data_IF_622962744494
#
_entry.id   IF_622962744494
#
_cell.length_a   1.000
_cell.length_b   1.000
_cell.length_c   1.000
_cell.angle_alpha   90.00
_cell.angle_beta   90.00
_cell.angle_gamma   90.00
#
_symmetry.space_group_name_H-M   'P 1'
#
loop_
_entity.id
_entity.type
_entity.pdbx_description
1 polymer ?
#
# COMPACT_ATOMS: atom_id res chain seq x y z
N UNK A 1 -19.85 -26.02 7.70
CA UNK A 1 -18.70 -26.07 6.37
C UNK A 1 -17.99 -25.07 6.53
N UNK A 2 -16.69 -25.30 7.08
CA UNK A 2 -15.70 -24.24 7.15
C UNK A 2 -15.41 -23.57 5.85
N UNK A 3 -15.69 -22.33 5.89
CA UNK A 3 -15.03 -21.48 4.30
C UNK A 3 -13.28 -22.15 3.85
N UNK A 4 -13.08 -22.24 2.95
CA UNK A 4 -11.78 -22.80 2.29
C UNK A 4 -11.15 -21.00 2.55
N UNK A 5 -10.18 -21.29 4.25
CA UNK A 5 -9.47 -19.94 4.21
C UNK A 5 -8.27 -20.87 4.24
N UNK A 6 -8.10 -21.27 3.05
CA UNK A 6 -6.43 -21.82 2.60
C UNK A 6 -5.83 -20.05 2.23
N UNK A 7 -6.10 -19.35 2.44
CA UNK A 7 -5.44 -18.54 2.10
C UNK A 7 -3.74 -18.35 2.75
N UNK A 8 -2.67 -18.37 1.68
CA UNK A 8 -1.22 -18.81 2.39
C UNK A 8 -0.88 -17.16 2.62
N UNK A 9 -0.47 -16.73 3.75
CA UNK A 9 -0.18 -15.86 4.68
C UNK A 9 1.57 -16.03 3.89
N UNK A 10 2.08 -15.14 3.71
CA UNK A 10 3.33 -14.63 3.53
C UNK A 10 4.61 -15.81 4.70
N UNK A 11 3.97 -15.47 6.26
CA UNK A 11 4.74 -16.61 6.99
C UNK A 11 4.69 -17.48 6.84
N UNK A 12 3.68 -18.45 6.47
CA UNK A 12 3.24 -19.53 6.62
C UNK A 12 4.74 -20.32 4.94
N UNK A 13 4.59 -19.58 4.06
CA UNK A 13 5.53 -19.52 3.19
C UNK A 13 7.02 -19.21 3.72
N UNK A 14 7.37 -18.35 4.78
CA UNK A 14 8.75 -18.23 5.31
C UNK A 14 8.91 -19.47 5.92
N UNK A 15 7.64 -20.43 6.77
CA UNK A 15 8.24 -20.55 7.81
C UNK A 15 8.26 -22.16 7.27
N UNK A 16 7.97 -22.44 6.07
CA UNK A 16 8.24 -24.10 5.43
C UNK A 16 9.33 -24.01 4.54
N UNK A 17 9.82 -21.97 3.74
CA UNK A 17 11.19 -22.15 3.41
C UNK A 17 12.12 -22.22 4.89
N UNK A 18 11.71 -22.20 5.96
CA UNK A 18 12.69 -22.05 7.07
C UNK A 18 12.75 -23.57 7.30
N UNK A 19 11.93 -24.28 7.58
CA UNK A 19 12.15 -26.10 7.64
C UNK A 19 12.83 -26.46 6.36
N UNK A 20 13.05 -25.94 5.26
CA UNK A 20 13.44 -26.39 3.88
C UNK A 20 14.96 -26.64 4.24
N UNK A 21 15.43 -25.40 4.76
CA UNK A 21 16.72 -25.15 4.59
C UNK A 21 17.25 -25.30 6.37
N UNK A 22 16.26 -26.16 7.05
CA UNK A 22 16.88 -26.36 8.26
C UNK A 22 17.52 -25.36 9.53
N UNK A 23 16.27 -23.67 9.49
CA UNK A 23 16.55 -22.42 9.98
C UNK A 23 15.17 -22.42 10.52
N UNK A 24 14.39 -23.48 11.07
CA UNK A 24 12.98 -22.85 11.29
C UNK A 24 13.15 -22.94 12.83
N UNK A 25 12.40 -21.86 13.90
CA UNK A 25 12.28 -21.93 15.17
C UNK A 25 11.28 -22.91 15.28
N UNK A 26 11.06 -23.62 16.49
CA UNK A 26 9.88 -24.56 16.80
C UNK A 26 9.44 -23.73 18.59
N UNK A 27 8.17 -23.82 18.39
CA UNK A 27 7.32 -22.99 19.41
C UNK A 27 7.62 -24.34 20.78
N UNK A 28 8.00 -23.81 21.60
CA UNK A 28 8.33 -24.70 22.48
C UNK A 28 7.27 -25.75 23.43
N UNK A 29 6.06 -24.80 23.08
CA UNK A 29 4.67 -25.32 23.44
C UNK A 29 3.68 -26.36 22.51
N UNK A 30 3.95 -25.94 21.47
CA UNK A 30 3.18 -26.68 20.45
C UNK A 30 4.14 -27.85 19.52
N UNK A 31 5.72 -27.58 19.62
CA UNK A 31 6.36 -28.27 18.77
C UNK A 31 5.98 -27.88 17.39
N UNK A 32 5.19 -27.09 17.23
CA UNK A 32 5.16 -26.37 15.28
C UNK A 32 5.82 -25.54 15.07
N UNK A 33 6.15 -25.95 14.03
CA UNK A 33 7.84 -24.94 13.21
C UNK A 33 6.89 -23.29 13.28
N UNK A 34 7.74 -22.26 13.50
CA UNK A 34 7.34 -20.96 12.89
C UNK A 34 8.44 -20.62 12.56
N UNK A 35 8.66 -19.46 11.85
CA UNK A 35 9.77 -18.85 10.91
C UNK A 35 10.52 -18.25 11.90
N UNK A 36 11.79 -18.38 11.73
CA UNK A 36 12.85 -18.06 12.36
C UNK A 36 13.23 -16.57 12.91
N UNK A 37 13.33 -16.37 14.29
CA UNK A 37 13.41 -15.07 14.71
C UNK A 37 14.20 -13.98 14.39
N UNK A 38 15.20 -15.05 14.45
CA UNK A 38 16.98 -14.28 13.76
C UNK A 38 16.49 -13.18 12.75
N UNK A 39 16.81 -12.04 12.66
CA UNK A 39 16.48 -10.62 11.88
C UNK A 39 17.26 -11.31 10.12
N UNK A 40 18.97 -12.02 10.67
CA UNK A 40 19.57 -12.58 9.28
C UNK A 40 19.39 -13.48 8.47
N UNK A 41 18.91 -14.68 9.00
CA UNK A 41 18.12 -15.30 8.67
C UNK A 41 16.64 -15.16 7.86
N UNK A 42 15.52 -14.21 8.30
CA UNK A 42 14.51 -13.35 8.08
C UNK A 42 14.77 -12.71 7.08
N UNK A 43 15.62 -12.32 7.01
CA UNK A 43 16.32 -11.53 5.83
C UNK A 43 16.75 -11.95 4.57
N UNK A 44 17.45 -13.07 4.60
CA UNK A 44 17.48 -14.31 3.75
C UNK A 44 16.47 -14.75 3.08
N UNK A 45 15.83 -15.21 3.85
CA UNK A 45 14.32 -16.03 3.44
C UNK A 45 13.54 -15.49 2.51
N UNK A 46 13.59 -13.85 3.08
CA UNK A 46 12.50 -12.73 2.38
C UNK A 46 13.66 -12.26 1.28
N UNK A 47 14.90 -12.31 1.19
CA UNK A 47 15.19 -12.19 -0.19
C UNK A 47 14.78 -13.09 -1.43
N UNK A 48 14.95 -14.58 -0.91
CA UNK A 48 14.69 -15.87 -1.71
C UNK A 48 13.21 -16.10 -2.17
N UNK A 49 12.03 -15.72 -1.13
CA UNK A 49 10.66 -15.67 -1.61
C UNK A 49 10.37 -14.44 -2.17
N UNK A 50 10.49 -12.81 -1.95
CA UNK A 50 10.51 -12.22 -2.96
C UNK A 50 10.99 -12.74 -4.30
N UNK A 51 12.39 -13.22 -4.83
CA UNK A 51 13.02 -13.42 -5.79
C UNK A 51 11.90 -14.67 -6.58
N UNK A 52 11.65 -15.32 -5.46
CA UNK A 52 10.77 -16.73 -6.10
C UNK A 52 9.65 -16.18 -6.68
N UNK A 53 8.50 -14.91 -6.08
CA UNK A 53 7.30 -14.52 -7.30
C UNK A 53 7.85 -13.67 -7.71
N UNK A 54 9.34 -12.67 -8.02
CA UNK A 54 9.51 -12.02 -9.15
C UNK A 54 9.31 -13.08 -10.35
N UNK A 55 10.37 -14.55 -9.99
CA UNK A 55 10.29 -15.57 -10.97
C UNK A 55 8.77 -15.71 -11.34
N UNK A 56 8.02 -16.52 -10.48
CA UNK A 56 6.49 -16.66 -10.67
C UNK A 56 6.20 -15.53 -12.07
N UNK A 57 6.12 -13.83 -11.74
CA UNK A 57 5.83 -13.15 -12.70
C UNK A 57 6.18 -12.63 -13.60
N UNK A 58 7.94 -13.25 -13.95
CA UNK A 58 8.48 -12.75 -15.25
C UNK A 58 8.30 -14.11 -15.69
N UNK A 59 7.54 -15.51 -15.21
CA UNK A 59 7.43 -17.03 -16.15
C UNK A 59 6.36 -16.47 -17.05
N UNK A 60 5.45 -15.39 -16.64
CA UNK A 60 4.08 -14.88 -17.26
C UNK A 60 3.80 -15.12 -18.56
N UNK A 61 2.49 -15.69 -19.15
CA UNK A 61 2.38 -15.88 -20.69
C UNK A 61 2.77 -14.63 -21.83
N UNK A 62 3.12 -14.38 -22.75
CA UNK A 62 3.39 -13.31 -24.09
C UNK A 62 2.80 -12.16 -23.79
N UNK A 63 1.47 -12.34 -22.96
CA UNK A 63 0.62 -11.59 -22.85
C UNK A 63 0.22 -10.65 -21.53
N UNK A 64 1.59 -11.08 -20.68
CA UNK A 64 1.54 -11.32 -18.92
C UNK A 64 0.34 -11.57 -18.53
N UNK A 65 -0.33 -11.93 -17.64
CA UNK A 65 -1.03 -12.69 -16.07
C UNK A 65 -2.31 -12.20 -16.66
N UNK A 66 -3.04 -11.83 -16.91
CA UNK A 66 -4.53 -11.57 -16.60
C UNK A 66 -5.32 -11.15 -15.42
N UNK A 67 -4.44 -11.75 -14.49
CA UNK A 67 -4.81 -11.71 -12.88
C UNK A 67 -4.18 -10.34 -12.52
N UNK A 68 -3.11 -10.28 -13.18
CA UNK A 68 -2.43 -8.49 -12.92
C UNK A 68 -3.01 -7.59 -13.60
N UNK A 69 -4.38 -7.92 -14.49
CA UNK A 69 -5.15 -6.72 -15.03
C UNK A 69 -6.16 -6.48 -14.23
N UNK A 70 -6.62 -5.40 -13.28
CA UNK A 70 -7.19 -4.43 -12.53
C UNK A 70 -7.59 -3.16 -12.80
N UNK A 71 -9.14 -3.54 -11.91
CA UNK A 71 -9.95 -2.01 -12.13
C UNK A 71 -9.22 -1.11 -10.82
N UNK A 72 -8.93 -0.08 -11.00
CA UNK A 72 -8.20 0.91 -10.08
C UNK A 72 -9.51 1.94 -10.05
N UNK A 73 -9.78 1.95 -9.03
CA UNK A 73 -10.93 3.27 -8.47
C UNK A 73 -10.22 4.20 -7.55
N UNK A 74 -10.75 5.79 -7.80
CA UNK A 74 -10.10 6.58 -7.19
C UNK A 74 -11.61 7.76 -7.18
N UNK A 75 -11.83 7.97 -5.83
CA UNK A 75 -12.62 9.45 -5.40
C UNK A 75 -12.60 10.05 -5.76
N UNK A 76 -12.47 10.98 -6.68
CA UNK A 76 -12.61 12.58 -6.80
C UNK A 76 -12.99 12.99 -5.04
N UNK A 77 -12.28 13.84 -5.04
CA UNK A 77 -12.36 15.18 -3.74
C UNK A 77 -12.87 16.33 -4.52
N UNK A 78 -13.61 16.79 -3.53
CA UNK A 78 -14.31 18.78 -3.90
C UNK A 78 -12.78 19.12 -3.74
N UNK A 79 -12.41 19.88 -4.98
CA UNK A 79 -11.02 20.38 -4.50
C UNK A 79 -11.07 22.02 -3.92
N UNK A 80 -10.23 21.97 -3.37
CA UNK A 80 -10.07 23.36 -2.21
C UNK A 80 -8.54 23.88 -2.38
N UNK A 81 -8.96 25.66 -2.01
CA UNK A 81 -7.64 26.18 -2.08
C UNK A 81 -7.70 27.31 -1.16
N UNK A 82 -6.64 27.52 -0.28
CA UNK A 82 -6.79 28.60 0.74
C UNK A 82 -5.32 29.16 0.85
N UNK A 83 -5.20 29.74 2.24
CA UNK A 83 -4.07 30.11 2.64
C UNK A 83 -3.47 29.60 4.22
N UNK A 84 -2.47 28.82 4.14
CA UNK A 84 -2.46 28.62 5.61
C UNK A 84 -2.39 29.69 6.51
N UNK A 85 -2.78 29.72 7.84
CA UNK A 85 -2.97 30.90 8.71
C UNK A 85 -2.76 30.23 10.16
N UNK A 86 -2.59 28.94 10.58
CA UNK A 86 -2.13 28.47 11.85
C UNK A 86 -1.14 27.16 11.20
N UNK A 87 -0.43 26.98 12.72
CA UNK A 87 0.29 25.94 12.67
C UNK A 87 1.33 25.40 12.33
N UNK A 88 1.46 26.77 11.63
CA UNK A 88 2.84 26.68 10.36
C UNK A 88 4.35 26.17 10.79
N UNK A 89 4.20 24.60 10.80
CA UNK A 89 5.88 23.57 11.08
C UNK A 89 6.08 23.44 9.54
N UNK A 90 6.81 22.99 9.73
CA UNK A 90 7.78 21.68 8.96
C UNK A 90 6.86 20.77 8.27
N UNK A 91 5.76 20.10 8.72
CA UNK A 91 5.28 19.01 8.52
C UNK A 91 3.83 19.23 8.87
N UNK A 92 3.41 20.42 8.79
CA UNK A 92 2.04 20.95 9.60
C UNK A 92 1.62 22.25 9.08
N UNK A 93 0.33 22.49 8.49
CA UNK A 93 -0.14 24.05 8.95
C UNK A 93 -1.81 23.56 8.66
N UNK A 94 -2.30 25.14 9.37
CA UNK A 94 -3.99 25.16 9.45
C UNK A 94 -4.25 25.87 8.55
N UNK A 95 -5.73 25.80 7.79
CA UNK A 95 -6.36 27.06 7.46
C UNK A 95 -7.25 27.07 7.92
N UNK A 96 -7.93 28.27 8.61
CA UNK A 96 -9.28 28.37 9.60
C UNK A 96 -10.38 28.71 8.97
N UNK A 97 -10.42 28.73 7.94
CA UNK A 97 -11.61 28.88 6.75
C UNK A 97 -11.87 27.32 5.72
N UNK A 98 -10.79 26.65 6.23
CA UNK A 98 -11.65 25.21 5.90
C UNK A 98 -11.90 24.18 6.90
N UNK A 99 -11.59 24.62 8.46
CA UNK A 99 -12.31 23.91 9.72
C UNK A 99 -13.43 24.37 9.69
N UNK A 100 -14.44 22.90 9.72
CA UNK A 100 -15.46 22.66 9.90
C UNK A 100 -16.04 22.27 8.90
N UNK A 101 -15.42 22.87 7.71
CA UNK A 101 -16.56 22.39 6.18
C UNK A 101 -16.18 20.47 5.76
N UNK A 102 -15.30 20.21 6.54
CA UNK A 102 -14.78 18.53 5.70
C UNK A 102 -14.67 18.25 6.81
N UNK A 103 -15.33 16.74 7.34
CA UNK A 103 -14.91 15.87 8.16
C UNK A 103 -13.49 15.10 8.02
N UNK A 104 -13.12 14.54 9.32
CA UNK A 104 -11.62 14.18 9.58
C UNK A 104 -10.85 12.78 8.50
N UNK A 105 -10.14 12.63 7.87
CA UNK A 105 -9.21 12.36 7.03
C UNK A 105 -9.65 12.68 5.64
N UNK A 106 -10.87 13.55 5.34
CA UNK A 106 -11.39 13.83 3.92
C UNK A 106 -10.17 14.30 2.94
N UNK A 107 -9.17 14.37 3.23
CA UNK A 107 -7.97 15.03 2.19
C UNK A 107 -6.62 13.76 2.28
N UNK A 108 -6.69 13.17 2.65
CA UNK A 108 -6.24 11.88 3.30
C UNK A 108 -5.44 10.99 2.05
N UNK A 109 -4.19 10.92 1.63
CA UNK A 109 -3.95 10.57 0.37
C UNK A 109 -4.23 11.22 -0.84
N UNK A 110 -4.22 12.83 -0.22
CA UNK A 110 -4.42 13.39 -1.76
C UNK A 110 -2.96 14.48 -1.57
N UNK A 111 -2.51 14.45 -2.76
CA UNK A 111 -1.10 15.88 -2.66
C UNK A 111 -2.05 17.13 -2.97
N UNK A 112 -1.29 17.46 -1.82
CA UNK A 112 -1.36 19.16 -2.05
C UNK A 112 -0.24 20.25 -2.90
N UNK A 113 -0.22 21.07 -3.70
CA UNK A 113 0.64 21.44 -3.98
C UNK A 113 0.62 23.22 -3.66
N UNK A 114 1.83 24.12 -3.37
CA UNK A 114 1.36 25.27 -2.87
C UNK A 114 1.52 26.37 -4.63
N UNK A 115 0.66 27.01 -4.27
CA UNK A 115 0.66 28.01 -5.50
C UNK A 115 0.94 29.30 -5.66
N UNK A 116 1.11 29.58 -4.35
CA UNK A 116 1.54 30.94 -3.59
C UNK A 116 2.33 31.28 -2.58
N UNK A 117 3.29 32.29 -2.49
CA UNK A 117 3.92 32.25 -0.83
C UNK A 117 5.32 31.72 -1.31
N UNK A 118 5.71 30.91 -0.04
CA UNK A 118 6.80 30.50 0.51
C UNK A 118 6.63 29.25 0.50
N UNK A 119 7.90 28.60 -0.56
CA UNK A 119 7.29 26.64 -1.41
C UNK A 119 6.92 26.85 -2.07
N UNK A 120 6.45 27.79 -3.55
CA UNK A 120 5.52 27.84 -4.37
C UNK A 120 6.67 26.39 -5.63
N UNK A 121 5.05 26.11 -6.06
CA UNK A 121 5.44 24.72 -6.93
C UNK A 121 5.86 23.56 -6.08
N UNK A 122 6.60 23.77 -4.71
CA UNK A 122 6.44 22.52 -3.64
C UNK A 122 5.36 21.55 -3.16
N UNK A 123 5.24 20.45 -3.00
CA UNK A 123 4.19 19.47 -3.32
C UNK A 123 4.41 18.53 -1.44
N UNK A 124 3.21 18.18 -1.30
CA UNK A 124 3.51 17.25 -0.17
C UNK A 124 2.36 16.31 -0.39
N UNK A 125 1.79 14.98 0.49
CA UNK A 125 1.47 14.18 0.02
C UNK A 125 0.56 14.22 1.87
N UNK A 126 -0.57 14.56 2.43
CA UNK A 126 -1.28 14.33 3.20
C UNK A 126 -1.71 13.35 3.93
N UNK A 127 -1.38 13.36 4.91
CA UNK A 127 -1.35 11.81 5.72
C UNK A 127 -2.37 12.15 6.68
N UNK A 128 -3.19 13.46 7.36
CA UNK A 128 -3.93 13.26 8.34
C UNK A 128 -4.44 14.81 7.69
N UNK A 129 -6.02 14.99 7.75
CA UNK A 129 -6.63 16.07 8.27
C UNK A 129 -7.20 16.32 8.90
N UNK A 130 -7.19 17.09 9.92
CA UNK A 130 -8.53 17.18 11.28
C UNK A 130 -9.42 18.48 10.87
N UNK A 131 -10.64 17.88 10.43
CA UNK A 131 -12.05 18.68 9.97
C UNK A 131 -12.06 19.83 11.11
N UNK A 132 -11.78 19.38 12.19
CA UNK A 132 -12.25 20.60 13.29
C UNK A 132 -11.51 21.70 13.28
N UNK A 133 -10.33 21.70 12.74
CA UNK A 133 -9.40 22.32 13.15
C UNK A 133 -8.54 23.11 11.65
N UNK A 134 -8.86 22.43 10.40
CA UNK A 134 -8.65 22.41 9.35
C UNK A 134 -6.83 22.28 9.58
N UNK A 135 -6.58 21.46 10.14
CA UNK A 135 -5.01 20.93 9.77
C UNK A 135 -4.68 19.90 9.39
N UNK A 136 -3.93 20.70 8.42
CA UNK A 136 -3.25 19.14 7.64
C UNK A 136 -1.82 18.81 8.00
N UNK A 137 -1.18 17.93 7.64
CA UNK A 137 -0.46 16.89 8.24
C UNK A 137 0.03 15.90 7.40
N UNK A 138 1.88 16.53 7.14
CA UNK A 138 2.49 15.43 5.79
C UNK A 138 3.41 14.49 6.53
N UNK A 139 4.14 13.31 5.55
CA UNK A 139 5.30 12.27 6.78
C UNK A 139 6.17 13.34 6.42
N UNK A 140 6.72 13.58 5.82
CA UNK A 140 8.23 14.53 5.28
C UNK A 140 8.00 15.47 4.88
N UNK A 141 7.10 16.81 5.33
CA UNK A 141 7.18 18.00 5.21
C UNK A 141 7.26 18.09 2.63
N UNK A 142 7.42 19.51 2.94
CA UNK A 142 6.85 19.65 1.46
C UNK A 142 8.24 19.76 0.56
N UNK A 143 8.04 18.92 -0.36
CA UNK A 143 8.88 18.30 -1.54
C UNK A 143 10.76 19.08 -1.29
N UNK A 144 10.71 20.17 -1.19
CA UNK A 144 11.54 21.29 -1.74
C UNK A 144 12.60 21.56 -0.23
N UNK A 145 11.58 20.90 1.37
CA UNK A 145 11.83 21.39 2.58
C UNK A 145 11.28 22.79 2.70
N UNK A 146 10.75 23.76 2.26
CA UNK A 146 10.13 24.79 3.02
C UNK A 146 9.57 24.52 4.03
N UNK A 147 9.45 25.24 4.74
CA UNK A 147 8.19 25.59 5.68
C UNK A 147 6.86 26.24 5.61
N UNK A 148 6.50 26.59 5.38
CA UNK A 148 4.74 26.92 5.21
C UNK A 148 4.94 27.96 6.39
N UNK A 149 4.50 29.53 5.68
CA UNK A 149 4.05 30.68 6.46
C UNK A 149 2.71 30.99 6.32
N UNK A 150 2.41 31.82 6.84
CA UNK A 150 1.04 32.80 7.00
C UNK A 150 1.05 33.42 5.61
N UNK A 151 1.74 33.45 4.54
CA UNK A 151 1.35 33.50 3.24
C UNK A 151 1.37 32.46 2.23
N UNK A 152 1.75 31.35 2.37
CA UNK A 152 1.76 29.65 2.15
C UNK A 152 0.26 29.97 1.27
N UNK A 153 -0.14 29.61 -0.29
CA UNK A 153 -1.35 29.64 -0.84
C UNK A 153 -1.05 28.11 -1.14
N UNK A 154 -2.13 27.34 -1.47
CA UNK A 154 -2.29 26.13 -1.37
C UNK A 154 -3.31 25.67 -2.24
N UNK A 155 -4.14 24.61 -2.80
CA UNK A 155 -4.55 23.87 -3.61
C UNK A 155 -4.19 22.69 -3.67
N UNK A 156 -5.95 21.77 -3.57
CA UNK A 156 -6.01 20.45 -3.41
C UNK A 156 -6.90 20.22 -4.22
N UNK A 157 -7.08 18.66 -4.49
CA UNK A 157 -8.27 18.17 -5.16
C UNK A 157 -7.84 17.46 -6.37
N UNK A 158 -7.05 18.46 -7.02
CA UNK A 158 -6.61 18.07 -8.65
C UNK A 158 -5.01 16.70 -8.66
N UNK A 159 -4.19 16.12 -8.16
CA UNK A 159 -3.44 15.49 -7.34
C UNK A 159 -3.52 14.35 -6.50
N UNK A 160 -3.58 12.91 -6.91
CA UNK A 160 -3.86 11.95 -6.21
C UNK A 160 -3.00 11.20 -6.18
N UNK A 161 -2.37 10.95 -5.73
CA UNK A 161 -1.23 9.62 -5.35
C UNK A 161 -1.97 8.18 -5.23
N UNK A 162 -1.42 7.26 -6.41
CA UNK A 162 -1.99 6.60 -6.69
C UNK A 162 -1.07 5.46 -6.20
N UNK A 163 -1.97 4.31 -5.37
CA UNK A 163 -1.11 2.92 -4.63
C UNK A 163 0.19 2.70 -5.25
N UNK A 164 0.80 1.85 -4.20
CA UNK A 164 2.20 1.82 -4.93
C UNK A 164 2.41 0.53 -5.89
N UNK A 165 1.74 -0.22 -5.77
CA UNK A 165 1.28 -1.43 -7.08
C UNK A 165 1.16 -1.13 -8.40
N UNK A 166 0.62 0.05 -8.48
CA UNK A 166 0.44 0.80 -9.99
C UNK A 166 2.02 1.26 -10.51
N UNK A 167 2.33 0.71 -11.49
CA UNK A 167 4.04 0.66 -11.87
C UNK A 167 3.76 1.54 -12.99
N UNK A 168 2.95 2.60 -13.28
CA UNK A 168 2.34 3.50 -14.48
C UNK A 168 2.07 2.76 -16.13
N UNK A 169 1.69 1.76 -16.23
CA UNK A 169 1.25 1.01 -16.85
C UNK A 169 -0.42 1.59 -16.67
N UNK A 170 -1.66 1.77 -17.68
CA UNK A 170 -2.38 1.73 -18.07
C UNK A 170 -3.13 1.05 -19.29
N UNK A 171 -4.28 0.48 -18.92
CA UNK A 171 -4.56 -0.96 -19.61
C UNK A 171 -5.77 -0.31 -20.85
N UNK A 172 -6.16 0.55 -20.57
CA UNK A 172 -7.69 0.97 -20.89
C UNK A 172 -8.21 2.36 -20.95
N UNK A 173 -9.13 2.74 -21.32
CA UNK A 173 -9.89 4.06 -21.41
C UNK A 173 -10.94 4.35 -19.80
N UNK A 174 -10.78 5.53 -19.00
CA UNK A 174 -11.10 5.59 -18.10
C UNK A 174 -12.25 6.16 -18.27
N UNK A 175 -13.38 5.37 -16.72
CA UNK A 175 -14.92 5.98 -16.82
C UNK A 175 -15.03 6.28 -15.61
N UNK A 176 -16.09 7.17 -15.19
CA UNK A 176 -16.86 7.46 -14.16
C UNK A 176 -17.58 6.13 -13.89
N UNK A 177 -17.61 5.86 -12.40
CA UNK A 177 -18.55 4.80 -12.17
C UNK A 177 -20.12 5.07 -12.68
N UNK A 178 -20.76 4.12 -12.91
CA UNK A 178 -21.98 4.01 -13.48
C UNK A 178 -23.47 4.70 -13.35
N UNK A 179 -24.13 5.91 -13.78
CA UNK A 179 -25.19 6.37 -13.57
C UNK A 179 -24.72 7.59 -12.28
N UNK A 180 -23.20 8.18 -13.01
CA UNK A 180 -22.89 9.73 -12.72
C UNK A 180 -23.77 10.42 -12.95
N UNK A 181 -23.69 10.53 -14.32
CA UNK A 181 -24.52 11.53 -15.01
C UNK A 181 -23.59 12.26 -16.14
N UNK A 182 -21.89 12.00 -15.64
CA UNK A 182 -20.94 12.86 -16.15
C UNK A 182 -20.85 12.22 -17.56
N UNK A 183 -19.95 13.24 -17.98
CA UNK A 183 -19.83 13.05 -19.27
C UNK A 183 -18.43 11.90 -19.50
N UNK A 184 -17.82 11.66 -20.78
CA UNK A 184 -16.61 10.30 -20.80
C UNK A 184 -15.22 11.32 -20.27
N UNK A 185 -14.07 10.50 -20.09
CA UNK A 185 -12.94 11.05 -19.05
C UNK A 185 -11.83 10.41 -19.96
N UNK A 186 -11.06 10.65 -20.70
CA UNK A 186 -9.96 10.63 -21.71
C UNK A 186 -8.69 10.75 -20.89
N UNK A 187 -7.65 9.71 -21.55
CA UNK A 187 -6.36 9.92 -21.28
C UNK A 187 -6.10 11.32 -21.85
N UNK A 188 -4.70 11.78 -21.51
CA UNK A 188 -3.79 12.94 -21.88
C UNK A 188 -2.83 13.06 -21.78
N UNK A 189 -1.59 13.69 -22.12
CA UNK A 189 -0.50 13.79 -21.87
C UNK A 189 -0.41 14.90 -20.60
N UNK A 190 0.29 14.95 -19.88
CA UNK A 190 0.61 15.87 -18.36
C UNK A 190 0.72 17.19 -18.70
N UNK A 191 1.29 17.63 -20.12
CA UNK A 191 1.61 18.85 -20.42
C UNK A 191 0.61 20.11 -20.55
N UNK A 192 -0.70 19.40 -21.66
CA UNK A 192 -1.74 20.22 -21.67
C UNK A 192 -2.92 20.40 -20.12
N UNK A 193 -2.24 19.28 -19.21
CA UNK A 193 -2.85 19.66 -18.40
C UNK A 193 -2.12 20.92 -17.29
N UNK A 194 -0.95 20.74 -17.37
CA UNK A 194 0.09 22.08 -16.69
C UNK A 194 -0.03 23.43 -17.76
N UNK A 195 -0.40 23.37 -18.70
CA UNK A 195 -0.92 24.39 -19.27
C UNK A 195 -2.34 25.15 -18.85
N UNK A 196 -3.44 24.38 -19.18
CA UNK A 196 -4.52 24.53 -18.89
C UNK A 196 -4.54 25.11 -17.20
N UNK A 197 -3.82 25.02 -16.68
CA UNK A 197 -3.80 25.49 -15.20
C UNK A 197 -2.86 26.50 -14.75
N UNK A 198 -1.95 26.73 -15.68
CA UNK A 198 -1.11 27.90 -15.82
C UNK A 198 -2.51 29.30 -16.23
N UNK A 199 -3.07 28.83 -17.29
CA UNK A 199 -4.13 29.66 -17.75
C UNK A 199 -5.41 29.97 -16.54
N UNK A 200 -5.76 29.40 -15.25
CA UNK A 200 -6.38 29.48 -14.44
C UNK A 200 -6.86 27.88 -13.90
N UNK A 201 -7.32 27.85 -12.60
CA UNK A 201 -8.63 26.80 -11.60
C UNK A 201 -9.52 27.41 -12.68
N UNK A 202 -9.86 25.95 -13.24
CA UNK A 202 -11.70 25.68 -13.15
C UNK A 202 -12.27 24.63 -12.88
N UNK A 203 -13.05 25.23 -12.35
CA UNK A 203 -13.96 24.07 -11.23
C UNK A 203 -14.51 23.51 -12.25
N UNK A 204 -14.96 21.87 -12.01
CA UNK A 204 -16.31 21.08 -12.96
C UNK A 204 -16.02 20.01 -12.65
N UNK A 205 -16.39 19.52 -13.89
CA UNK A 205 -16.46 18.10 -14.05
C UNK A 205 -14.92 17.69 -14.57
N UNK A 206 -14.25 16.80 -14.24
CA UNK A 206 -12.66 15.90 -14.71
C UNK A 206 -13.21 15.33 -15.86
N UNK A 207 -12.61 15.77 -17.29
CA UNK A 207 -12.64 15.21 -18.59
C UNK A 207 -11.54 14.95 -19.09
N UNK A 208 -10.62 14.89 -18.49
CA UNK A 208 -8.94 14.87 -18.89
C UNK A 208 -8.30 14.55 -17.89
N UNK A 209 -7.34 13.73 -17.98
CA UNK A 209 -6.77 12.64 -16.82
C UNK A 209 -5.34 12.13 -17.59
N UNK A 210 -4.38 12.27 -16.52
CA UNK A 210 -2.89 12.30 -16.89
C UNK A 210 -2.27 11.41 -15.66
N UNK A 211 -1.12 10.47 -16.22
CA UNK A 211 -0.43 9.72 -15.04
C UNK A 211 0.86 10.33 -15.09
N UNK A 212 1.44 10.67 -14.09
CA UNK A 212 3.02 11.06 -13.94
C UNK A 212 3.78 10.23 -12.73
N UNK A 213 5.41 9.86 -12.66
CA UNK A 213 6.29 9.71 -11.45
C UNK A 213 6.12 10.55 -10.60
N UNK A 214 5.69 9.98 -9.15
CA UNK A 214 5.48 11.00 -7.99
C UNK A 214 6.58 10.45 -7.24
N UNK A 215 7.18 10.94 -6.19
CA UNK A 215 8.64 10.49 -5.65
C UNK A 215 9.41 9.61 -5.97
N UNK A 216 9.67 8.46 -5.12
CA UNK A 216 10.34 7.46 -5.52
C UNK A 216 9.14 6.24 -5.72
N UNK A 217 9.31 5.59 -7.00
CA UNK A 217 8.51 4.37 -7.49
C UNK A 217 6.96 4.83 -7.21
N UNK A 218 6.43 5.78 -6.62
CA UNK A 218 4.55 5.80 -6.64
C UNK A 218 4.50 6.90 -8.10
N UNK A 219 3.56 6.69 -8.62
CA UNK A 219 3.07 7.86 -9.39
C UNK A 219 1.32 8.68 -8.74
N UNK A 220 1.72 9.13 -9.70
CA UNK A 220 0.06 10.82 -9.55
C UNK A 220 -0.53 10.52 -10.63
N UNK A 221 -1.57 10.51 -9.97
CA UNK A 221 -2.63 11.47 -11.21
C UNK A 221 -3.03 12.68 -10.83
N UNK A 222 -2.92 13.05 -12.25
CA UNK A 222 -4.11 14.67 -12.63
C UNK A 222 -5.33 14.56 -13.26
N UNK A 223 -5.71 15.25 -12.41
CA UNK A 223 -7.27 15.32 -13.62
C UNK A 223 -7.60 17.18 -13.85
N UNK A 224 -8.21 17.65 -15.02
CA UNK A 224 -8.71 18.46 -15.15
C UNK A 224 -10.14 18.58 -15.91
N UNK A 225 -10.96 19.06 -15.84
CA UNK A 225 -10.94 20.65 -14.64
C UNK A 225 -10.92 20.01 -13.12
N UNK A 226 -10.93 20.80 -12.22
CA UNK A 226 -10.84 20.30 -10.85
C UNK A 226 -12.05 19.92 -10.51
N UNK A 227 -12.09 19.16 -9.71
CA UNK A 227 -13.77 18.50 -9.22
C UNK A 227 -14.12 19.29 -8.41
N UNK A 228 -15.62 19.70 -8.78
CA UNK A 228 -16.57 20.55 -8.20
C UNK A 228 -17.44 19.45 -7.28
N UNK A 229 -17.74 18.05 -7.75
CA UNK A 229 -18.53 17.42 -6.97
C UNK A 229 -17.44 16.04 -6.94
N UNK A 230 -18.02 15.59 -5.67
CA UNK A 230 -17.11 13.98 -5.19
C UNK A 230 -17.81 12.89 -5.76
N UNK A 231 -17.13 12.36 -7.31
CA UNK A 231 -16.95 11.63 -8.11
C UNK A 231 -16.04 10.38 -7.97
N UNK A 232 -16.35 9.01 -8.81
CA UNK A 232 -15.51 7.56 -8.45
C UNK A 232 -15.27 7.29 -10.22
N UNK A 233 -13.82 7.60 -10.11
CA UNK A 233 -12.76 7.46 -11.28
C UNK A 233 -12.96 5.61 -11.74
N UNK A 234 -12.94 5.07 -12.84
CA UNK A 234 -12.42 3.51 -12.69
C UNK A 234 -11.57 3.56 -13.98
N UNK A 235 -10.52 2.63 -13.94
CA UNK A 235 -9.81 2.35 -14.96
C UNK A 235 -8.84 1.21 -15.12
N UNK A 236 -8.44 0.40 -15.99
CA UNK A 236 -8.01 -0.90 -16.31
C UNK A 236 -6.31 -0.39 -15.66
N UNK A 237 -5.62 -1.05 -15.07
CA UNK A 237 -4.39 -1.11 -14.93
C UNK A 237 -3.77 -2.07 -14.78
N UNK A 238 -2.37 -2.64 -15.11
CA UNK A 238 -1.37 -3.49 -14.88
C UNK A 238 -0.64 -3.59 -13.47
N UNK A 239 -1.18 -4.40 -12.51
CA UNK A 239 -0.96 -4.40 -11.05
C UNK A 239 0.90 -4.54 -11.01
N UNK A 240 1.39 -4.08 -10.27
CA UNK A 240 2.92 -4.30 -10.00
C UNK A 240 3.18 -4.83 -8.71
N UNK A 241 4.07 -6.01 -8.64
CA UNK A 241 4.40 -6.54 -7.50
C UNK A 241 5.37 -6.07 -6.52
N UNK A 242 5.08 -5.15 -5.85
CA UNK A 242 6.50 -4.37 -5.01
C UNK A 242 7.70 -5.55 -4.57
N UNK A 243 7.49 -5.86 -3.07
CA UNK A 243 7.72 -6.86 -2.30
C UNK A 243 6.89 -7.12 -0.85
N UNK A 244 6.98 -8.67 -0.98
CA UNK A 244 6.93 -9.14 0.74
C UNK A 244 7.55 -8.86 1.21
N UNK A 245 7.37 -8.24 2.98
CA UNK A 245 7.66 -7.50 4.16
C UNK A 245 7.48 -7.95 5.48
N UNK A 246 8.37 -8.36 6.50
CA UNK A 246 7.82 -8.54 7.74
C UNK A 246 9.23 -8.74 8.53
N UNK A 247 9.16 -7.14 9.30
CA UNK A 247 10.19 -6.73 10.23
C UNK A 247 9.82 -7.72 11.19
N UNK A 248 11.07 -8.29 12.05
CA UNK A 248 10.78 -8.74 13.73
C UNK A 248 11.29 -6.99 14.48
N UNK A 249 11.19 -7.35 15.71
CA UNK A 249 11.82 -6.87 16.90
C UNK A 249 11.15 -7.07 18.14
N UNK A 250 12.22 -6.82 19.11
CA UNK A 250 11.79 -7.06 20.79
C UNK A 250 11.61 -5.83 21.09
N UNK A 251 10.53 -5.80 21.88
CA UNK A 251 9.96 -4.42 22.83
C UNK A 251 11.33 -3.92 23.83
N UNK A 252 11.84 -2.78 23.43
CA UNK A 252 12.41 -2.46 25.04
C UNK A 252 12.45 -1.80 25.74
N UNK A 253 11.29 -1.29 25.85
CA UNK A 253 10.42 -0.76 27.10
C UNK A 253 9.08 -0.08 26.19
N UNK A 254 8.04 0.30 27.05
CA UNK A 254 6.67 0.70 26.91
C UNK A 254 6.75 2.08 27.19
N UNK A 255 6.23 2.93 26.71
CA UNK A 255 5.77 4.25 26.80
C UNK A 255 4.48 4.88 26.40
N UNK A 256 4.25 5.99 27.04
CA UNK A 256 2.70 6.67 26.51
C UNK A 256 1.43 6.09 27.73
N UNK A 257 0.38 6.15 27.98
CA UNK A 257 -0.46 5.88 28.17
C UNK A 257 -1.52 5.25 27.37
N UNK A 258 -2.62 4.08 27.47
CA UNK A 258 -3.42 3.48 26.49
C UNK A 258 -3.84 3.99 25.26
N UNK A 259 -3.65 3.64 24.37
CA UNK A 259 -2.77 2.47 24.17
C UNK A 259 -1.60 2.55 24.47
N UNK A 260 -0.41 1.42 24.44
CA UNK A 260 0.55 1.67 25.00
C UNK A 260 1.60 1.49 23.90
N UNK A 261 2.89 2.24 23.57
CA UNK A 261 3.40 2.58 22.63
C UNK A 261 5.09 1.80 22.95
N UNK A 262 4.77 0.84 22.04
CA UNK A 262 6.39 -0.27 21.55
C UNK A 262 7.73 0.90 21.30
N UNK A 263 8.75 0.53 22.04
CA UNK A 263 9.76 1.08 21.57
C UNK A 263 11.08 0.25 21.37
N UNK A 264 11.52 0.17 20.20
CA UNK A 264 12.67 -0.99 19.55
C UNK A 264 13.44 0.16 19.26
N UNK A 265 14.68 0.52 20.23
CA UNK A 265 15.80 1.44 20.12
C UNK A 265 17.12 1.23 18.72
N UNK A 266 16.65 -0.31 18.48
CA UNK A 266 17.59 -0.39 17.70
C UNK A 266 17.00 -0.12 16.00
N UNK A 267 16.01 -0.25 16.04
CA UNK A 267 15.40 0.43 14.28
C UNK A 267 15.91 2.03 14.13
N UNK A 268 15.73 1.52 12.68
CA UNK A 268 16.78 2.77 12.24
C UNK A 268 16.18 2.94 10.50
N UNK A 269 14.99 2.49 10.45
CA UNK A 269 14.12 3.32 9.66
C UNK A 269 13.87 5.03 9.72
N UNK A 270 13.73 5.12 7.86
CA UNK A 270 13.35 6.35 7.90
C UNK A 270 12.25 6.97 9.23
N UNK A 271 11.85 8.48 9.40
CA UNK A 271 10.97 8.72 9.64
C UNK A 271 9.35 8.24 9.36
N UNK A 272 8.37 8.40 9.96
CA UNK A 272 6.92 7.52 9.56
C UNK A 272 7.22 5.98 8.27
N UNK A 273 8.09 5.64 8.45
CA UNK A 273 8.39 4.54 7.44
C UNK A 273 7.07 3.54 7.50
N UNK A 274 6.37 3.30 8.78
CA UNK A 274 5.47 2.60 9.20
C UNK A 274 4.23 3.16 8.83
N UNK A 275 3.73 4.33 8.44
CA UNK A 275 2.89 5.49 8.72
C UNK A 275 1.73 4.56 8.03
N UNK A 276 2.08 4.22 6.47
CA UNK A 276 1.63 3.74 5.86
C UNK A 276 1.02 2.63 5.25
N UNK A 277 0.13 1.86 5.80
CA UNK A 277 -0.63 0.62 5.88
C UNK A 277 0.33 -0.41 6.79
N UNK A 278 1.18 -0.09 7.50
CA UNK A 278 1.54 -1.22 8.99
C UNK A 278 0.38 -1.94 9.44
N UNK A 279 0.67 -2.89 10.04
CA UNK A 279 0.14 -3.61 11.29
C UNK A 279 1.60 -4.11 12.35
N UNK A 280 1.50 -3.98 13.41
CA UNK A 280 2.29 -4.79 14.17
C UNK A 280 1.82 -5.62 15.08
N UNK A 281 2.40 -6.74 15.37
CA UNK A 281 1.65 -7.97 16.04
C UNK A 281 2.64 -8.53 17.20
N UNK A 282 2.60 -8.84 18.33
CA UNK A 282 3.13 -8.94 19.44
C UNK A 282 2.73 -10.66 19.73
N UNK A 283 4.41 -11.63 19.31
CA UNK A 283 4.53 -12.78 18.88
C UNK A 283 4.24 -13.53 20.07
N UNK A 284 5.28 -12.96 21.24
CA UNK A 284 5.60 -13.43 22.80
C UNK A 284 5.12 -13.03 23.58
N UNK A 285 5.40 -13.06 24.56
CA UNK A 285 5.03 -12.79 25.78
C UNK A 285 3.42 -12.13 26.45
N UNK A 286 3.58 -11.08 27.29
CA UNK A 286 2.47 -10.69 27.94
C UNK A 286 1.63 -10.38 26.84
N UNK A 287 1.95 -9.20 25.85
CA UNK A 287 0.90 -8.90 24.76
C UNK A 287 0.63 -10.09 23.93
N UNK A 288 0.74 -10.91 23.42
CA UNK A 288 1.22 -12.18 22.59
C UNK A 288 -0.51 -12.36 22.26
N UNK A 289 -0.44 -12.20 21.11
CA UNK A 289 -1.67 -12.56 19.89
C UNK A 289 -2.72 -10.73 19.85
N UNK A 290 -2.18 -10.23 20.31
CA UNK A 290 -2.21 -8.50 20.48
C UNK A 290 -1.98 -8.26 19.14
N UNK A 291 -2.52 -7.50 18.33
CA UNK A 291 -2.00 -6.30 17.28
C UNK A 291 -2.00 -4.73 17.08
N UNK A 292 -2.04 -4.62 16.29
CA UNK A 292 -2.35 -2.58 16.12
C UNK A 292 -1.95 -2.39 14.36
N UNK A 293 -3.18 -1.31 14.35
CA UNK A 293 -2.38 -0.55 13.10
C UNK A 293 -1.45 0.59 13.59
N UNK A 294 -0.74 0.62 12.73
CA UNK A 294 0.57 1.87 12.96
C UNK A 294 0.11 2.68 12.51
N UNK A 295 0.31 4.26 13.25
CA UNK A 295 -0.25 5.62 12.97
C UNK A 295 1.32 6.16 13.14
N UNK A 296 1.98 5.59 13.94
CA UNK A 296 3.42 6.78 13.82
C UNK A 296 4.41 5.70 14.30
N UNK A 297 5.57 6.45 13.48
CA UNK A 297 7.30 5.85 13.78
C UNK A 297 7.92 6.87 14.06
N UNK A 298 8.97 6.77 14.91
CA UNK A 298 9.59 8.18 15.57
C UNK A 298 10.85 7.18 15.44
N UNK A 299 11.97 8.01 14.48
CA UNK A 299 13.69 7.15 14.47
C UNK A 299 14.31 7.56 15.06
N UNK A 300 14.43 8.82 15.93
CA UNK A 300 15.24 9.33 17.08
C UNK A 300 14.64 8.33 17.86
N UNK A 301 14.11 7.34 18.66
CA UNK A 301 13.30 6.95 19.78
C UNK A 301 13.23 5.36 19.38
N UNK A 302 13.17 5.30 18.03
CA UNK A 302 12.45 3.81 17.53
C UNK A 302 11.14 3.59 18.15
N UNK A 303 9.96 4.59 18.31
CA UNK A 303 9.07 4.27 18.91
C UNK A 303 7.58 3.84 17.90
N UNK A 304 7.05 2.80 18.30
CA UNK A 304 5.73 2.46 17.44
C UNK A 304 4.75 2.77 18.04
N UNK A 305 3.70 3.84 17.08
CA UNK A 305 2.52 3.94 17.48
C UNK A 305 1.16 3.29 17.23
N UNK A 306 0.03 2.70 17.69
CA UNK A 306 -1.00 2.46 17.13
C UNK A 306 -1.98 2.92 17.79
N UNK A 307 -3.46 2.68 16.81
CA UNK A 307 -4.61 3.58 16.96
C UNK A 307 -5.13 2.88 18.37
N UNK A 308 -4.97 1.43 18.60
CA UNK A 308 -5.16 0.65 19.41
C UNK A 308 -4.80 -0.88 19.41
N UNK A 309 -4.46 -1.82 20.81
CA UNK A 309 -4.35 -2.83 20.63
C UNK A 309 -5.78 -3.41 21.07
N UNK A 310 -5.57 -4.54 19.63
CA UNK A 310 -7.14 -5.48 19.65
C UNK A 310 -6.39 -6.98 19.68
N UNK A 311 -7.55 -7.60 19.91
CA UNK A 311 -7.25 -9.15 20.31
C UNK A 311 -7.20 -10.01 18.28
N UNK A 312 -7.08 -11.03 18.91
CA UNK A 312 -7.12 -11.89 17.20
C UNK A 312 -8.23 -11.55 16.56
N UNK A 313 -9.44 -11.50 17.20
CA UNK A 313 -10.45 -11.61 17.13
C UNK A 313 -11.29 -10.23 16.46
N UNK A 314 -10.28 -8.75 16.74
CA UNK A 314 -10.68 -7.70 15.70
C UNK A 314 -11.45 -6.70 16.61
N UNK A 315 -12.37 -6.84 17.64
CA UNK A 315 -13.33 -6.51 18.60
C UNK A 315 -13.11 -6.32 20.02
N UNK A 316 -12.02 -7.08 20.43
CA UNK A 316 -11.98 -6.93 22.34
C UNK A 316 -10.43 -6.15 22.26
N UNK A 317 -10.47 -5.58 23.61
CA UNK A 317 -9.25 -4.04 23.73
C UNK A 317 -7.99 -5.74 23.82
N UNK A 318 -7.09 -5.79 22.95
CA UNK A 318 -5.68 -6.56 23.48
C UNK A 318 -5.21 -6.01 24.36
N UNK A 319 -4.19 -6.69 24.67
CA UNK A 319 -3.23 -7.12 25.62
C UNK A 319 -2.62 -5.59 25.84
N UNK A 320 -1.65 -5.07 26.33
CA UNK A 320 -0.72 -3.54 25.73
C UNK A 320 0.77 -4.73 25.93
N UNK A 321 1.50 -4.40 25.21
CA UNK A 321 2.88 -5.40 25.09
C UNK A 321 3.56 -4.73 26.38
N UNK A 322 5.05 -5.79 26.87
CA UNK A 322 5.79 -5.41 27.89
C UNK A 322 6.90 -5.31 27.62
N UNK A 323 8.11 -4.77 28.11
CA UNK A 323 9.49 -5.16 27.83
C UNK A 323 9.97 -6.46 27.43
N UNK A 324 10.65 -6.54 26.37
CA UNK A 324 11.04 -7.94 26.46
C UNK A 324 9.66 -9.04 25.57
N UNK A 325 9.00 -8.28 25.21
CA UNK A 325 7.50 -9.15 23.78
C UNK A 325 8.49 -8.87 23.03
N UNK A 326 8.21 -10.10 22.14
CA UNK A 326 8.41 -10.07 20.43
C UNK A 326 7.83 -9.54 19.76
N UNK A 327 8.31 -8.45 18.72
CA UNK A 327 6.90 -8.25 17.81
C UNK A 327 7.42 -8.48 16.30
N UNK A 328 5.84 -8.26 15.47
CA UNK A 328 6.68 -8.72 13.97
C UNK A 328 5.48 -6.88 13.41
N UNK A 329 6.53 -6.63 12.02
CA UNK A 329 5.87 -5.81 11.48
C UNK A 329 5.08 -6.20 10.39
N UNK A 330 4.31 -5.88 9.99
CA UNK A 330 3.57 -6.33 8.37
C UNK A 330 2.98 -5.27 7.66
N UNK A 331 3.26 -5.00 5.85
CA UNK A 331 2.39 -4.19 5.77
C UNK A 331 0.69 -4.99 5.70
N UNK A 332 -0.14 -4.26 5.82
CA UNK A 332 -1.76 -4.52 5.78
C UNK A 332 -2.02 -5.56 3.83
N UNK A 333 -1.20 -5.05 3.25
CA UNK A 333 -1.05 -5.60 1.77
C UNK A 333 -0.21 -6.66 1.76
N UNK A 334 0.38 -7.45 2.62
CA UNK A 334 1.62 -8.43 2.55
C UNK A 334 0.74 -10.11 2.54
N UNK A 335 -0.16 -10.12 1.51
CA UNK A 335 -0.35 -11.15 0.77
C UNK A 335 0.33 -10.96 -0.77
N UNK A 336 0.33 -12.14 -0.79
CA UNK A 336 0.49 -12.74 -2.66
C UNK A 336 -0.59 -11.84 -3.65
N UNK A 337 0.09 -11.60 -4.43
CA UNK A 337 -0.85 -10.36 -5.56
C UNK A 337 -1.52 -11.25 -6.56
N UNK A 338 -1.47 -12.60 -6.59
CA UNK A 338 -2.30 -13.61 -7.82
C UNK A 338 -3.36 -13.75 -7.29
N UNK A 339 -3.83 -13.91 -6.11
CA UNK A 339 -4.91 -14.32 -5.28
C UNK A 339 -5.25 -15.75 -5.14
N UNK A 340 -5.59 -16.77 -4.39
CA UNK A 340 -5.88 -17.60 -3.60
C UNK A 340 -5.58 -18.96 -4.74
N UNK A 341 -6.10 -19.02 -5.70
CA UNK A 341 -6.27 -20.10 -7.28
C UNK A 341 -4.26 -19.87 -7.34
N UNK A 342 -3.76 -18.87 -6.91
CA UNK A 342 -2.12 -18.98 -7.21
C UNK A 342 -1.16 -19.75 -5.94
N UNK A 343 -1.64 -19.43 -5.18
CA UNK A 343 -1.24 -19.62 -3.99
C UNK A 343 -0.44 -20.82 -3.78
N UNK A 344 -0.68 -22.01 -4.30
CA UNK A 344 0.09 -23.11 -4.45
C UNK A 344 1.13 -23.36 -5.19
N UNK A 345 1.09 -22.35 -6.42
CA UNK A 345 2.13 -22.04 -7.46
C UNK A 345 2.82 -21.31 -7.06
N UNK A 346 3.04 -19.87 -6.40
CA UNK A 346 3.58 -19.19 -5.60
C UNK A 346 4.53 -19.61 -4.98
N UNK A 347 3.75 -20.58 -3.70
CA UNK A 347 4.63 -21.92 -2.65
C UNK A 347 5.38 -22.57 -2.84
N UNK A 348 5.66 -23.31 -4.06
CA UNK A 348 6.27 -23.79 -5.19
C UNK A 348 7.31 -23.42 -5.48
N UNK A 349 7.56 -21.60 -6.19
CA UNK A 349 7.93 -20.76 -6.88
C UNK A 349 9.18 -20.53 -5.91
N UNK A 350 8.65 -20.45 -4.61
CA UNK A 350 9.83 -20.02 -3.39
C UNK A 350 10.18 -20.94 -3.03
N UNK A 351 9.96 -21.93 -2.86
CA UNK A 351 10.44 -23.10 -2.53
C UNK A 351 11.04 -23.41 -3.15
N UNK A 352 11.35 -23.28 -4.91
CA UNK A 352 12.28 -23.79 -5.96
C UNK A 352 13.21 -22.45 -5.91
N UNK A 353 12.79 -21.46 -5.61
CA UNK A 353 13.92 -20.39 -4.95
C UNK A 353 14.71 -20.43 -4.18
N UNK A 354 14.59 -21.19 -2.94
CA UNK A 354 14.98 -21.67 -1.46
C UNK A 354 15.98 -22.93 -2.27
N UNK A 355 15.61 -23.81 -2.83
CA UNK A 355 16.65 -25.03 -3.27
C UNK A 355 17.70 -24.35 -4.37
N UNK A 356 17.70 -23.34 -5.56
CA UNK A 356 18.63 -23.02 -5.83
C UNK A 356 19.19 -21.93 -5.32
N UNK A 357 18.92 -20.77 -4.10
CA UNK A 357 19.69 -20.26 -3.60
C UNK A 357 20.49 -20.42 -2.59
N UNK A 358 19.99 -21.69 -1.96
CA UNK A 358 20.23 -21.65 -0.32
C UNK A 358 20.68 -22.67 -0.04
N UNK A 359 20.44 -24.06 -0.51
CA UNK A 359 20.38 -25.51 -0.59
C UNK A 359 21.17 -26.40 -1.56
N UNK A 360 21.17 -27.08 -1.29
CA UNK A 360 22.35 -28.35 -2.25
C UNK A 360 20.76 -28.47 -3.63
N UNK A 361 21.47 -28.05 -5.02
CA UNK A 361 20.34 -28.16 -5.57
C UNK A 361 19.95 -29.68 -6.44
N UNK A 362 19.29 -29.96 -5.31
CA UNK A 362 18.03 -31.69 -5.64
C UNK A 362 17.08 -31.66 -6.59
N UNK A 363 17.02 -30.50 -7.17
CA UNK A 363 15.70 -30.15 -8.76
C UNK A 363 14.32 -30.77 -7.89
N UNK A 364 14.18 -31.01 -6.93
CA UNK A 364 12.77 -31.33 -6.59
C UNK A 364 11.87 -30.63 -6.57
N UNK A 365 11.63 -29.57 -6.15
CA UNK A 365 11.20 -28.34 -6.04
C UNK A 365 10.83 -27.22 -7.16
N UNK A 366 12.13 -27.73 -8.02
CA UNK A 366 12.14 -27.10 -9.48
C UNK A 366 11.39 -27.74 -10.33
N UNK A 367 10.89 -29.00 -10.39
CA UNK A 367 10.05 -30.11 -11.21
C UNK A 367 8.78 -29.62 -10.44
N UNK A 368 8.49 -29.48 -9.54
CA UNK A 368 6.95 -29.18 -9.14
C UNK A 368 6.69 -28.05 -9.49
N UNK A 369 7.53 -26.83 -9.25
CA UNK A 369 7.12 -25.56 -9.80
C UNK A 369 6.60 -25.42 -11.14
N UNK A 370 7.33 -26.17 -12.11
CA UNK A 370 7.46 -26.04 -13.41
C UNK A 370 5.69 -26.94 -14.04
N UNK A 371 5.71 -28.42 -13.21
CA UNK A 371 4.10 -28.52 -13.02
C UNK A 371 2.83 -27.96 -12.97
N UNK A 372 3.13 -27.47 -11.79
CA UNK A 372 1.86 -26.65 -11.29
C UNK A 372 2.11 -25.06 -12.19
N UNK A 373 3.40 -23.94 -12.96
CA UNK A 373 2.92 -23.25 -13.48
C UNK A 373 2.39 -23.56 -14.82
N UNK A 374 2.27 -24.98 -15.23
CA UNK A 374 1.68 -25.39 -16.85
C UNK A 374 0.14 -25.23 -15.77
N UNK A 375 -0.62 -25.28 -15.23
CA UNK A 375 -1.84 -25.44 -14.18
C UNK A 375 -2.40 -23.62 -14.16
N UNK A 376 -1.00 -22.99 -13.59
CA UNK A 376 -1.12 -21.66 -13.30
C UNK A 376 -1.63 -21.07 -14.49
N UNK A 377 -1.37 -21.05 -15.61
CA UNK A 377 -1.44 -20.54 -17.00
C UNK A 377 -2.51 -21.07 -17.96
N UNK A 378 -2.97 -22.12 -17.37
CA UNK A 378 -4.62 -22.47 -17.54
C UNK A 378 -5.52 -22.11 -16.71
N UNK A 379 -5.41 -21.76 -15.49
CA UNK A 379 -6.34 -21.22 -14.29
C UNK A 379 -6.58 -19.66 -14.85
N UNK A 380 -5.09 -18.72 -15.43
CA UNK A 380 -5.25 -17.58 -15.75
C UNK A 380 -5.81 -17.41 -17.29
N UNK A 381 -5.40 -18.31 -18.23
CA UNK A 381 -6.84 -18.49 -19.26
C UNK A 381 -7.85 -18.14 -19.31
N UNK A 382 -8.64 -19.22 -18.14
CA UNK A 382 -9.76 -18.77 -17.94
C UNK A 382 -10.30 -17.51 -16.97
N UNK A 383 -9.41 -16.89 -16.61
CA UNK A 383 -9.94 -15.36 -16.13
C UNK A 383 -10.03 -14.73 -17.33
N UNK A 384 -9.49 -14.84 -18.25
CA UNK A 384 -9.76 -13.89 -19.56
C UNK A 384 -11.16 -13.94 -19.51
N UNK A 385 -11.95 -12.83 -20.18
CA UNK A 385 -12.90 -12.70 -20.61
C UNK A 385 -13.51 -13.56 -21.69
N UNK A 386 -14.47 -14.63 -21.57
CA UNK A 386 -14.64 -15.24 -22.76
C UNK A 386 -15.51 -14.42 -23.58
N UNK A 387 -15.29 -13.95 -24.55
CA UNK A 387 -16.24 -13.56 -25.95
C UNK A 387 -17.33 -14.66 -25.83
N UNK A 388 -18.42 -14.52 -25.37
CA UNK A 388 -19.41 -15.64 -25.48
C UNK A 388 -19.34 -15.12 -27.22
N UNK A 389 -19.40 -16.37 -27.85
CA UNK A 389 -19.73 -16.23 -29.50
C UNK A 389 -20.97 -15.50 -29.66
N UNK A 390 -20.62 -14.83 -30.85
CA UNK A 390 -21.55 -14.39 -31.26
C UNK A 390 -23.02 -14.62 -31.61
N UNK A 391 -23.61 -14.54 -30.11
CA UNK A 391 -24.94 -14.73 -29.78
C UNK A 391 -26.35 -14.11 -31.05
N UNK A 392 -26.30 -14.87 -32.42
CA UNK A 392 -27.02 -14.51 -33.12
C UNK A 392 -27.29 -13.17 -33.96
N UNK A 393 -25.90 -13.51 -34.26
CA UNK A 393 -25.83 -12.88 -35.93
C UNK A 393 -26.90 -13.67 -36.53
N UNK A 394 -27.97 -12.85 -36.79
CA UNK A 394 -29.10 -13.31 -38.04
C UNK A 394 -28.49 -12.70 -39.27
N UNK A 395 -28.02 -13.69 -40.13
CA UNK A 395 -28.21 -13.20 -41.25
C UNK A 395 -29.57 -13.05 -42.10
N UNK A 396 -29.45 -11.60 -41.92
CA UNK A 396 -30.58 -10.90 -43.20
C UNK A 396 -29.87 -10.34 -44.02
#
# INVERSE_FOLDING_TARGET
MSEPTSSLVFEDVLTEMAELVGVADYDSSTGIAIHPNDKGDINKLKRVANNGIRRFISDAPPLGWNWMKRIMSITLKISSSGTADGNLAATTFSDATLAGTYDNDYYNGLIIEIVGGVGIGETALITDYVGATGLFTFSAGLSGGSTPTATTEFAIGHRYALDQSFGGQVEGKPTYLRSSGVGPIEWVNELPIRQWREDGSHGGTPHQMAVRPYGTRRYELLVYPDPGAVEIIQFPYTYYFGKLDILTGTVDSVTGSVPALIVDADRNEPEDYFNTDWIVEVVSGTGKGSYGVVTNFVKSSGTISVAGWLDIDGTSVGTDPVANDEYRLLPVSNLQPAGFAFDNVIRLACMAAVEAELDDVQTIWENKYTQALGNALKIDARLAPKTVGNFGGRNK
#
